data_IF_230622025760
#
_entry.id   IF_230622025760
#
_cell.length_a   1.000
_cell.length_b   1.000
_cell.length_c   1.000
_cell.angle_alpha   90.00
_cell.angle_beta   90.00
_cell.angle_gamma   90.00
#
_symmetry.space_group_name_H-M   'P 1'
#
loop_
_entity.id
_entity.type
_entity.pdbx_description
1 polymer ?
#
# COMPACT_ATOMS: atom_id res chain seq x y z
N UNK A 1 -14.11 30.45 26.16
CA UNK A 1 -14.59 30.69 24.78
C UNK A 1 -13.53 30.66 23.28
N UNK A 2 -13.66 29.81 23.09
CA UNK A 2 -13.84 29.37 21.64
C UNK A 2 -12.85 30.41 20.54
N UNK A 3 -11.62 30.04 20.14
CA UNK A 3 -11.50 29.13 18.67
C UNK A 3 -10.41 29.11 18.12
N UNK A 4 -10.13 27.33 17.87
CA UNK A 4 -8.78 27.16 17.46
C UNK A 4 -8.86 27.20 15.70
N UNK A 5 -8.22 28.06 15.82
CA UNK A 5 -8.11 28.51 14.18
C UNK A 5 -7.67 27.22 13.93
N UNK A 6 -8.12 26.10 13.21
CA UNK A 6 -7.39 25.15 12.67
C UNK A 6 -6.92 25.48 11.36
N UNK A 7 -5.53 24.95 11.10
CA UNK A 7 -5.31 25.26 9.57
C UNK A 7 -5.56 24.54 8.76
N UNK A 8 -6.45 24.59 7.64
CA UNK A 8 -6.91 24.06 6.57
C UNK A 8 -5.71 23.62 5.58
N UNK A 9 -4.38 23.25 6.48
CA UNK A 9 -3.54 23.15 5.49
C UNK A 9 -2.90 21.41 6.08
N UNK A 10 -3.50 21.03 7.26
CA UNK A 10 -3.42 19.77 7.69
C UNK A 10 -4.05 18.93 6.94
N UNK A 11 -4.02 18.88 5.36
CA UNK A 11 -4.88 18.04 4.86
C UNK A 11 -3.63 17.27 3.91
N UNK A 12 -3.11 16.21 3.99
CA UNK A 12 -2.60 15.20 3.37
C UNK A 12 -1.08 14.67 4.31
N UNK A 13 -1.09 13.90 5.41
CA UNK A 13 -0.38 12.84 5.43
C UNK A 13 -0.29 12.42 4.40
N UNK A 14 0.35 12.25 3.34
CA UNK A 14 0.34 11.31 2.07
C UNK A 14 1.31 10.37 2.86
N UNK A 15 1.05 9.23 4.05
CA UNK A 15 1.57 8.04 4.26
C UNK A 15 1.42 7.36 3.00
N UNK A 16 2.87 7.02 2.70
CA UNK A 16 3.16 6.30 1.41
C UNK A 16 2.41 4.96 1.80
N UNK A 17 1.88 4.55 1.28
CA UNK A 17 0.90 3.33 1.15
C UNK A 17 2.38 2.49 0.81
N UNK A 18 2.46 1.41 1.79
CA UNK A 18 3.45 0.98 1.41
C UNK A 18 2.67 -1.16 1.31
N UNK A 19 3.06 -1.54 0.41
CA UNK A 19 2.50 -3.03 0.19
C UNK A 19 3.73 -4.06 0.75
N UNK A 20 2.95 -5.38 1.41
CA UNK A 20 3.67 -6.24 1.39
C UNK A 20 4.01 -7.49 0.76
N UNK A 21 4.40 -7.54 -0.69
CA UNK A 21 4.52 -8.67 -1.94
C UNK A 21 4.42 -10.01 -1.11
N UNK A 22 5.31 -10.21 -0.36
CA UNK A 22 4.98 -11.64 0.19
C UNK A 22 3.71 -12.09 1.10
N UNK A 23 2.71 -11.27 1.18
CA UNK A 23 1.15 -11.42 1.86
C UNK A 23 0.77 -11.39 0.57
N UNK A 24 0.64 -10.31 -0.66
CA UNK A 24 0.15 -10.64 -1.58
C UNK A 24 0.19 -11.82 -2.77
N UNK A 25 1.77 -12.05 -2.50
CA UNK A 25 1.90 -13.49 -3.05
C UNK A 25 1.04 -14.76 -2.60
N UNK A 26 1.46 -14.52 -1.37
CA UNK A 26 0.88 -15.88 -0.53
C UNK A 26 -0.81 -15.81 -1.10
N UNK A 27 -1.62 -14.68 -0.78
CA UNK A 27 -3.03 -14.33 -1.16
C UNK A 27 -3.41 -15.23 -2.51
N UNK A 28 -2.62 -14.57 -3.64
CA UNK A 28 -3.03 -15.13 -4.51
C UNK A 28 -2.06 -16.29 -4.78
N UNK A 29 -1.60 -17.03 -4.28
CA UNK A 29 -1.85 -18.56 -4.67
C UNK A 29 -2.75 -19.24 -4.17
N UNK A 30 -3.56 -18.80 -2.92
CA UNK A 30 -4.72 -19.38 -2.60
C UNK A 30 -6.27 -18.84 -3.04
N UNK A 31 -5.81 -18.41 -4.45
CA UNK A 31 -6.54 -17.72 -5.72
C UNK A 31 -6.45 -18.72 -6.61
N UNK A 32 -5.38 -19.67 -6.77
CA UNK A 32 -4.91 -20.15 -7.78
C UNK A 32 -4.22 -19.14 -8.92
N UNK A 33 -4.33 -17.91 -9.00
CA UNK A 33 -4.14 -17.13 -9.72
C UNK A 33 -2.30 -17.49 -10.60
N UNK A 34 -1.72 -18.13 -11.18
CA UNK A 34 -0.52 -18.43 -11.19
C UNK A 34 0.49 -17.21 -12.19
N UNK A 35 0.02 -16.66 -13.03
CA UNK A 35 0.38 -15.74 -13.70
C UNK A 35 0.62 -14.43 -13.16
N UNK A 36 -0.43 -14.04 -12.08
CA UNK A 36 -0.52 -13.72 -11.51
C UNK A 36 0.75 -13.30 -10.12
N UNK A 37 1.11 -14.73 -9.51
CA UNK A 37 2.14 -15.00 -8.59
C UNK A 37 3.45 -14.81 -9.41
N UNK A 38 3.53 -15.26 -10.35
CA UNK A 38 4.85 -15.16 -11.60
C UNK A 38 4.91 -13.40 -11.29
N UNK A 39 3.92 -12.63 -11.69
CA UNK A 39 4.04 -11.20 -11.55
C UNK A 39 4.66 -10.45 -10.69
N UNK A 40 4.08 -11.01 -9.33
CA UNK A 40 4.68 -10.56 -8.14
C UNK A 40 5.55 -11.14 -7.49
N UNK A 41 5.87 -12.31 -8.18
CA UNK A 41 8.12 -13.06 -8.29
C UNK A 41 8.47 -12.03 -8.60
N UNK A 42 7.96 -11.49 -9.83
CA UNK A 42 9.12 -10.25 -10.62
C UNK A 42 9.41 -9.08 -10.02
N UNK A 43 7.88 -8.54 -9.44
CA UNK A 43 8.18 -7.42 -8.92
C UNK A 43 9.10 -7.67 -7.74
N UNK A 44 8.83 -8.24 -6.45
CA UNK A 44 9.74 -8.80 -5.56
C UNK A 44 11.33 -8.60 -5.71
N UNK A 45 11.42 -9.76 -6.85
CA UNK A 45 12.95 -9.81 -7.68
C UNK A 45 13.78 -8.37 -7.67
N UNK A 46 12.86 -7.29 -8.30
CA UNK A 46 13.14 -5.67 -8.72
C UNK A 46 12.88 -4.76 -7.34
N UNK A 47 12.07 -5.03 -6.76
CA UNK A 47 11.92 -4.34 -5.89
C UNK A 47 11.96 -4.62 -3.93
N UNK A 48 12.23 -5.59 -4.08
CA UNK A 48 12.60 -6.24 -2.92
C UNK A 48 11.09 -6.75 -2.45
N UNK A 49 11.26 -7.06 -1.01
CA UNK A 49 9.85 -7.30 -0.14
C UNK A 49 8.51 -6.22 0.09
N UNK A 50 8.85 -5.42 -0.39
CA UNK A 50 8.04 -4.23 0.29
C UNK A 50 7.91 -3.29 -1.79
N UNK A 51 6.67 -2.72 -1.99
CA UNK A 51 6.14 -2.13 -2.78
C UNK A 51 5.89 -0.60 -2.43
N UNK A 52 6.22 0.58 -3.10
CA UNK A 52 5.39 1.42 -2.20
C UNK A 52 3.99 1.95 -3.75
N UNK A 53 3.07 1.96 -3.35
CA UNK A 53 2.59 2.46 -4.31
C UNK A 53 2.35 4.12 -4.15
N UNK A 54 1.69 4.88 -5.48
CA UNK A 54 1.20 6.34 -5.32
C UNK A 54 -0.02 6.13 -4.92
N UNK A 55 0.35 7.40 -4.68
CA UNK A 55 -1.12 8.19 -3.84
C UNK A 55 -2.59 7.89 -5.19
N UNK A 56 -2.21 8.08 -6.40
CA UNK A 56 -2.95 7.88 -7.59
C UNK A 56 -3.60 6.62 -7.78
N UNK A 57 -2.57 5.63 -6.90
CA UNK A 57 -2.74 4.00 -7.79
C UNK A 57 -3.65 3.66 -6.17
N UNK A 58 -3.57 3.66 -5.22
CA UNK A 58 -4.06 3.86 -4.13
C UNK A 58 -6.00 4.16 -4.45
N UNK A 59 -6.21 5.48 -4.31
CA UNK A 59 -7.37 6.29 -4.80
C UNK A 59 -8.04 5.28 -6.16
N UNK A 60 -7.29 4.98 -7.31
CA UNK A 60 -8.09 4.24 -8.13
C UNK A 60 -8.13 2.59 -7.56
N UNK A 61 -7.80 1.79 -6.99
CA UNK A 61 -7.98 0.62 -6.42
C UNK A 61 -9.11 0.64 -5.43
N UNK A 62 -8.97 2.02 -4.37
CA UNK A 62 -10.17 1.86 -3.90
C UNK A 62 -11.51 2.39 -4.14
N UNK A 63 -11.60 2.99 -5.41
CA UNK A 63 -12.55 3.61 -6.16
C UNK A 63 -13.18 2.65 -7.01
N UNK A 64 -12.74 1.09 -7.28
CA UNK A 64 -12.82 0.21 -8.50
C UNK A 64 -13.75 -0.35 -8.05
N UNK A 65 -14.39 -1.03 -6.31
CA UNK A 65 -15.72 -1.53 -6.05
C UNK A 65 -15.47 -2.89 -6.45
N UNK A 66 -14.36 -3.33 -6.56
CA UNK A 66 -14.59 -5.20 -6.64
C UNK A 66 -14.03 -5.59 -5.66
N UNK A 67 -13.60 -4.92 -4.56
CA UNK A 67 -13.03 -5.48 -3.33
C UNK A 67 -11.46 -5.40 -3.24
N UNK A 68 -11.09 -4.85 -4.02
CA UNK A 68 -9.56 -4.78 -3.76
C UNK A 68 -9.24 -3.36 -3.04
N UNK A 69 -10.34 -2.32 -2.20
CA UNK A 69 -10.12 -1.52 -1.17
C UNK A 69 -9.55 -2.21 0.13
N UNK A 70 -10.57 -3.87 0.30
CA UNK A 70 -10.17 -4.07 1.83
C UNK A 70 -9.38 -5.51 1.74
N UNK A 71 -8.91 -5.38 0.24
CA UNK A 71 -7.96 -6.53 0.25
C UNK A 71 -6.52 -5.76 0.52
N UNK A 72 -6.39 -4.61 0.07
CA UNK A 72 -5.38 -3.66 -0.05
C UNK A 72 -5.30 -2.85 1.61
N UNK A 73 -6.28 -2.57 2.24
CA UNK A 73 -5.98 -2.62 3.87
C UNK A 73 -5.80 -3.58 4.35
N UNK A 74 -5.62 -4.57 3.72
CA UNK A 74 -5.01 -5.96 4.81
C UNK A 74 -3.47 -6.12 4.47
N UNK A 75 -3.17 -6.03 3.25
CA UNK A 75 -1.71 -5.90 2.57
C UNK A 75 -0.62 -4.51 2.99
N UNK A 76 -1.15 -3.25 3.18
CA UNK A 76 -0.94 -2.12 3.79
C UNK A 76 0.08 -2.57 4.64
N UNK A 77 1.38 -2.14 4.96
CA UNK A 77 1.98 -2.00 6.44
C UNK A 77 2.16 -0.70 6.69
N UNK A 78 2.93 -0.11 8.08
CA UNK A 78 3.44 0.49 7.94
C UNK A 78 4.69 0.63 7.21
N UNK A 79 5.15 2.00 6.75
CA UNK A 79 6.30 2.47 5.54
C UNK A 79 7.91 1.99 6.79
N UNK A 80 8.58 1.15 6.69
CA UNK A 80 9.57 1.20 7.64
C UNK A 80 10.31 1.89 8.07
N UNK A 81 10.35 2.61 8.79
CA UNK A 81 11.05 4.19 9.46
C UNK A 81 12.56 3.94 8.62
N UNK A 82 12.82 5.00 7.96
CA UNK A 82 14.06 4.80 7.48
C UNK A 82 14.60 5.68 8.84
N UNK A 83 15.48 4.57 9.43
CA UNK A 83 16.59 5.02 10.33
C UNK A 83 17.42 6.53 9.73
N UNK A 84 16.83 7.46 9.60
CA UNK A 84 17.96 8.37 9.48
C UNK A 84 19.36 8.28 10.63
N UNK A 85 19.93 7.73 10.25
CA UNK A 85 21.44 7.87 11.05
C UNK A 85 21.99 9.16 11.62
N UNK A 86 21.29 9.40 12.27
CA UNK A 86 22.31 10.74 12.83
C UNK A 86 23.71 10.79 13.31
#
# INVERSE_FOLDING_TARGET
MVDGTRDPNARGSGDKVVIDLERLEAHARTLYLHRFVEAIGKAREQHGRYLYLRSGDEIAISAAGDGSAELLERLKVDAPREEHDL
#
